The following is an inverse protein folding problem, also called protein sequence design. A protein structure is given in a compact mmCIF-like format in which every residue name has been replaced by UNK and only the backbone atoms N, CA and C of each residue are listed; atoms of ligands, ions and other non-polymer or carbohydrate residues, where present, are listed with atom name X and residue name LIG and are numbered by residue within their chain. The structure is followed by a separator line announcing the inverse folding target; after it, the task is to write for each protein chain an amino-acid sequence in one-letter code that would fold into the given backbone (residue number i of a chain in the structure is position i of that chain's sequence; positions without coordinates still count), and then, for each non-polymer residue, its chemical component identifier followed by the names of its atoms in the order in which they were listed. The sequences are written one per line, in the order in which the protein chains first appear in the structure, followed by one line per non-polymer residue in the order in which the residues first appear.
data_IF_375871398175
#
_entry.id   IF_375871398175
#
_cell.length_a   1.000
_cell.length_b   1.000
_cell.length_c   1.000
_cell.angle_alpha   90.00
_cell.angle_beta   90.00
_cell.angle_gamma   90.00
#
_symmetry.space_group_name_H-M   'P 1'
#
loop_
_entity.id
_entity.type
_entity.pdbx_description
1 polymer ?
#
# COMPACT_ATOMS: atom_id res chain seq x y z
N UNK A 1 18.48 -3.22 -29.06
CA UNK A 1 20.05 -2.90 -29.01
C UNK A 1 20.35 -2.62 -27.17
N UNK A 2 19.73 -1.38 -26.98
CA UNK A 2 20.24 -1.24 -25.67
C UNK A 2 19.13 -1.41 -24.39
N UNK A 3 18.65 -3.15 -24.50
CA UNK A 3 17.84 -3.28 -23.48
C UNK A 3 18.11 -4.17 -22.55
N UNK A 4 19.58 -4.40 -22.48
CA UNK A 4 20.24 -5.75 -21.53
C UNK A 4 22.01 -4.54 -21.53
N UNK A 5 22.05 -5.20 -20.21
CA UNK A 5 24.16 -4.93 -20.20
C UNK A 5 24.55 -5.42 -22.02
N UNK A 6 25.68 -5.06 -22.14
CA UNK A 6 26.03 -5.52 -22.72
C UNK A 6 28.04 -6.89 -22.74
N UNK A 7 27.87 -7.41 -23.30
CA UNK A 7 28.41 -8.65 -23.68
C UNK A 7 29.63 -8.43 -23.66
N UNK A 8 30.71 -9.04 -23.46
CA UNK A 8 32.35 -9.34 -23.77
C UNK A 8 32.35 -9.80 -25.25
N UNK A 9 31.18 -10.64 -26.17
CA UNK A 9 31.15 -11.25 -27.05
C UNK A 9 30.24 -10.48 -27.79
N UNK A 10 29.46 -9.75 -27.33
CA UNK A 10 28.91 -8.26 -28.23
C UNK A 10 30.18 -7.79 -28.58
N UNK A 11 30.88 -6.88 -27.43
CA UNK A 11 31.72 -6.14 -27.74
C UNK A 11 32.93 -6.03 -27.56
N UNK A 12 33.72 -7.46 -27.91
CA UNK A 12 35.22 -7.44 -27.25
C UNK A 12 35.64 -5.80 -26.56
N UNK A 13 36.80 -5.71 -26.02
CA UNK A 13 37.20 -4.50 -24.90
C UNK A 13 35.93 -3.65 -24.95
N UNK A 14 34.61 -3.44 -24.50
CA UNK A 14 33.87 -2.67 -24.30
C UNK A 14 34.23 -2.21 -22.47
N UNK A 15 34.34 -2.96 -22.02
CA UNK A 15 35.19 -2.73 -20.66
C UNK A 15 36.16 -1.74 -19.86
N UNK A 16 37.10 -1.74 -21.39
CA UNK A 16 38.24 -1.20 -21.04
C UNK A 16 38.03 0.37 -21.73
N UNK A 17 36.96 0.31 -22.51
CA UNK A 17 37.02 1.99 -22.95
C UNK A 17 35.55 2.65 -21.83
N UNK A 18 34.22 1.55 -21.52
CA UNK A 18 32.89 2.03 -20.82
C UNK A 18 33.73 2.00 -19.43
N UNK A 19 33.88 3.03 -18.04
CA UNK A 19 34.25 2.87 -17.36
C UNK A 19 32.59 2.64 -16.09
N UNK A 20 31.26 2.82 -16.92
CA UNK A 20 30.33 3.11 -15.96
C UNK A 20 29.09 2.33 -16.92
N UNK A 21 28.90 0.95 -17.36
CA UNK A 21 28.63 0.45 -18.23
C UNK A 21 26.63 1.07 -17.65
N UNK A 22 25.68 1.01 -18.44
CA UNK A 22 24.23 1.04 -18.17
C UNK A 22 23.27 1.07 -19.68
N UNK A 23 22.20 0.46 -19.11
CA UNK A 23 21.18 -0.03 -20.00
C UNK A 23 19.44 0.30 -19.50
N UNK A 24 19.03 0.22 -20.61
CA UNK A 24 17.51 0.67 -20.79
C UNK A 24 16.83 -0.62 -19.41
N UNK A 25 17.23 -1.70 -19.53
CA UNK A 25 17.00 -2.76 -18.60
C UNK A 25 17.16 -2.48 -17.21
N UNK A 26 18.70 -2.14 -17.12
CA UNK A 26 19.06 -1.79 -16.17
C UNK A 26 18.07 -0.43 -14.97
N UNK A 27 17.96 0.83 -16.19
CA UNK A 27 17.00 1.83 -15.54
C UNK A 27 15.86 1.66 -15.63
N UNK A 28 14.86 0.45 -16.18
CA UNK A 28 13.34 0.22 -16.19
C UNK A 28 13.49 -0.65 -15.02
N UNK A 29 14.64 -1.31 -14.31
CA UNK A 29 14.55 -2.01 -12.84
C UNK A 29 14.96 -0.69 -11.87
N UNK A 30 15.85 -0.18 -12.04
CA UNK A 30 15.93 1.25 -11.15
C UNK A 30 14.74 1.90 -10.56
N UNK A 31 14.01 2.43 -11.76
CA UNK A 31 12.62 3.55 -11.82
C UNK A 31 12.04 2.01 -10.98
N UNK A 32 11.61 1.20 -11.46
CA UNK A 32 10.43 0.06 -10.81
C UNK A 32 10.52 0.11 -9.18
N UNK A 33 12.28 -0.34 -8.92
CA UNK A 33 12.83 -0.58 -7.36
C UNK A 33 13.07 0.73 -6.71
N UNK A 34 12.77 1.90 -7.54
CA UNK A 34 12.35 3.34 -6.38
C UNK A 34 13.85 3.75 -6.08
N UNK A 35 14.96 3.00 -7.14
CA UNK A 35 16.27 3.33 -6.87
C UNK A 35 16.36 4.97 -7.00
N UNK A 36 16.05 5.47 -7.61
CA UNK A 36 16.10 7.29 -8.22
C UNK A 36 15.45 8.00 -6.98
N UNK A 37 16.32 9.15 -7.10
CA UNK A 37 16.11 9.73 -5.68
C UNK A 37 15.71 11.15 -6.07
N UNK A 38 15.84 11.45 -7.46
CA UNK A 38 15.51 12.54 -8.51
C UNK A 38 15.36 12.43 -10.19
N UNK A 39 14.60 13.33 -10.56
CA UNK A 39 14.39 13.05 -12.11
C UNK A 39 15.51 12.97 -12.74
N UNK A 40 16.62 13.91 -12.45
CA UNK A 40 18.12 14.21 -12.98
C UNK A 40 18.73 13.13 -12.66
N UNK A 41 18.64 12.18 -11.64
CA UNK A 41 19.52 10.61 -11.71
C UNK A 41 19.18 9.97 -12.49
N UNK A 42 17.52 10.13 -12.85
CA UNK A 42 17.17 8.77 -13.82
C UNK A 42 17.27 9.59 -15.64
N UNK A 43 17.41 10.94 -15.57
CA UNK A 43 18.23 11.42 -16.60
C UNK A 43 19.79 11.00 -16.94
N UNK A 44 20.49 11.05 -15.99
CA UNK A 44 21.65 11.38 -16.12
C UNK A 44 21.95 9.56 -16.79
N UNK A 45 21.23 8.12 -16.15
CA UNK A 45 21.42 7.32 -16.38
C UNK A 45 20.90 7.11 -17.67
N UNK A 46 19.48 7.55 -18.02
CA UNK A 46 19.32 7.32 -19.75
C UNK A 46 20.45 7.97 -20.97
N UNK A 47 21.02 9.17 -20.75
CA UNK A 47 22.02 9.70 -21.26
C UNK A 47 23.59 8.92 -20.73
N UNK A 48 23.76 8.44 -19.79
CA UNK A 48 24.57 7.74 -20.10
C UNK A 48 24.78 6.25 -21.22
N UNK A 49 24.03 6.17 -21.25
CA UNK A 49 23.58 4.80 -22.25
C UNK A 49 23.95 5.22 -23.57
N UNK A 50 23.47 6.76 -23.67
CA UNK A 50 23.80 6.84 -25.26
C UNK A 50 25.28 7.79 -25.42
N UNK A 51 25.58 7.99 -23.77
CA UNK A 51 27.12 8.78 -24.44
C UNK A 51 27.99 7.01 -24.29
N UNK A 52 27.87 6.24 -23.63
CA UNK A 52 28.53 5.07 -23.93
C UNK A 52 28.88 4.59 -25.32
N UNK A 53 27.51 4.05 -25.83
CA UNK A 53 27.61 4.09 -27.26
C UNK A 53 28.29 4.56 -27.98
N UNK A 54 27.89 6.23 -28.01
CA UNK A 54 28.40 6.90 -28.66
C UNK A 54 30.09 6.70 -28.50
N UNK A 55 30.74 6.82 -27.24
CA UNK A 55 32.08 6.99 -26.52
C UNK A 55 32.67 5.68 -27.55
N UNK A 56 32.33 4.32 -27.22
CA UNK A 56 32.74 3.01 -27.84
C UNK A 56 32.92 3.17 -28.87
N UNK A 57 31.33 3.50 -29.54
CA UNK A 57 31.57 3.78 -31.43
C UNK A 57 32.55 4.90 -32.08
N UNK A 58 33.18 5.72 -31.62
CA UNK A 58 33.51 6.91 -31.52
C UNK A 58 34.67 7.25 -33.13
N UNK A 59 35.23 6.14 -33.50
CA UNK A 59 35.97 5.88 -34.59
C UNK A 59 35.45 5.32 -35.53
N UNK A 60 34.30 5.26 -35.23
CA UNK A 60 33.17 4.19 -36.50
C UNK A 60 31.83 5.27 -36.34
N UNK A 61 31.83 6.58 -36.53
CA UNK A 61 29.87 7.18 -36.23
C UNK A 61 29.60 6.74 -37.31
N UNK A 62 29.89 6.22 -38.60
CA UNK A 62 28.68 5.81 -39.22
C UNK A 62 27.78 4.00 -39.02
N UNK A 63 28.65 3.38 -37.89
CA UNK A 63 28.51 2.01 -37.03
C UNK A 63 27.14 2.44 -36.74
N UNK A 64 26.01 1.53 -36.90
CA UNK A 64 24.34 1.78 -37.02
C UNK A 64 24.30 1.97 -35.32
N UNK A 65 24.89 1.63 -34.17
CA UNK A 65 24.68 1.61 -32.71
C UNK A 65 25.04 3.19 -32.40
N UNK A 66 26.27 3.87 -33.04
CA UNK A 66 26.66 4.64 -32.92
C UNK A 66 25.14 5.93 -33.34
N UNK A 67 24.43 5.68 -34.77
CA UNK A 67 23.64 6.46 -35.54
C UNK A 67 21.96 6.17 -34.22
N UNK A 68 21.85 5.09 -33.47
CA UNK A 68 20.91 4.47 -33.32
C UNK A 68 21.02 6.09 -31.80
N UNK A 69 21.76 5.71 -31.16
CA UNK A 69 22.64 5.88 -29.89
C UNK A 69 21.77 7.84 -29.55
N UNK A 70 22.44 8.23 -31.33
CA UNK A 70 22.10 9.96 -31.48
C UNK A 70 20.85 10.12 -31.23
N UNK A 71 20.19 9.34 -32.70
CA UNK A 71 18.94 9.37 -32.72
C UNK A 71 17.95 9.05 -31.52
N UNK A 72 17.96 8.37 -30.94
CA UNK A 72 17.44 8.08 -29.44
C UNK A 72 17.54 9.05 -28.02
N UNK A 73 18.96 9.73 -28.38
CA UNK A 73 19.14 10.91 -27.47
C UNK A 73 18.54 11.98 -28.04
N UNK A 74 18.34 12.38 -29.21
CA UNK A 74 17.29 13.35 -29.80
C UNK A 74 15.86 13.39 -29.26
N UNK A 75 15.25 11.90 -29.29
CA UNK A 75 14.10 11.75 -28.97
C UNK A 75 13.50 12.11 -27.56
N UNK A 76 14.66 10.90 -26.53
CA UNK A 76 14.83 11.46 -25.11
C UNK A 76 14.42 12.77 -24.70
N UNK A 77 15.43 13.75 -25.35
CA UNK A 77 15.68 15.21 -24.95
C UNK A 77 14.20 15.79 -24.91
N UNK A 78 14.02 15.77 -26.30
CA UNK A 78 12.55 16.26 -26.60
C UNK A 78 11.18 15.93 -26.35
N UNK A 79 11.10 14.81 -25.73
CA UNK A 79 10.05 14.26 -24.53
C UNK A 79 10.52 14.17 -23.35
N UNK A 80 11.52 15.02 -22.48
CA UNK A 80 11.83 14.96 -21.29
C UNK A 80 11.67 16.44 -21.21
N UNK A 81 12.27 17.42 -22.19
CA UNK A 81 12.01 19.21 -22.01
C UNK A 81 10.35 18.96 -21.83
N UNK A 82 9.21 18.24 -23.18
CA UNK A 82 8.07 18.55 -22.64
C UNK A 82 7.31 17.73 -21.10
N UNK A 83 8.27 16.63 -20.79
CA UNK A 83 7.89 16.39 -19.30
C UNK A 83 7.77 17.28 -18.40
N UNK A 84 9.12 18.25 -18.41
CA UNK A 84 9.35 18.83 -17.04
C UNK A 84 8.33 20.07 -17.11
N UNK A 85 8.10 20.65 -18.52
CA UNK A 85 7.15 21.59 -18.85
C UNK A 85 5.91 21.10 -18.47
N UNK A 86 5.15 20.16 -18.93
CA UNK A 86 3.90 19.53 -17.99
C UNK A 86 4.20 19.67 -16.56
N UNK A 87 5.02 18.87 -15.87
CA UNK A 87 5.09 18.96 -14.54
C UNK A 87 5.23 20.88 -14.09
N UNK A 88 6.05 21.43 -14.96
CA UNK A 88 6.42 22.85 -14.29
C UNK A 88 5.03 23.50 -14.27
N UNK A 89 4.10 23.35 -15.29
CA UNK A 89 2.26 23.52 -15.92
C UNK A 89 1.80 22.93 -14.29
N UNK A 90 1.60 21.63 -14.08
CA UNK A 90 0.79 21.25 -13.62
C UNK A 90 1.00 22.21 -11.67
N UNK A 91 2.38 22.28 -11.79
CA UNK A 91 3.15 22.77 -10.18
C UNK A 91 2.15 24.22 -10.33
N UNK A 92 1.88 25.19 -11.12
CA UNK A 92 1.80 26.56 -11.49
C UNK A 92 -0.09 26.22 -11.34
N UNK A 93 -0.95 25.13 -11.97
CA UNK A 93 -2.25 25.86 -12.26
C UNK A 93 -3.26 24.70 -11.49
N UNK A 94 -3.50 25.62 -10.85
CA UNK A 94 -4.60 24.67 -10.00
C UNK A 94 -5.70 25.26 -10.30
N UNK A 95 -6.58 24.82 -11.05
CA UNK A 95 -8.51 25.18 -10.99
C UNK A 95 -9.19 24.28 -10.16
N UNK A 96 -9.62 25.35 -9.48
CA UNK A 96 -11.01 25.33 -8.50
C UNK A 96 -10.47 25.24 -7.47
N UNK A 97 -9.75 25.18 -6.79
CA UNK A 97 -8.72 25.40 -5.57
C UNK A 97 -9.31 26.88 -4.68
N UNK A 98 -9.83 26.84 -3.61
CA UNK A 98 -9.90 27.68 -2.86
C UNK A 98 -8.81 28.86 -2.50
N UNK A 99 -7.46 28.51 -3.19
CA UNK A 99 -6.19 28.94 -2.63
C UNK A 99 -5.57 29.71 -4.15
N UNK A 100 -6.28 29.73 -5.25
CA UNK A 100 -5.68 30.44 -6.15
C UNK A 100 -6.05 31.31 -6.68
N UNK A 101 -4.59 31.67 -6.57
CA UNK A 101 -3.94 33.47 -6.51
C UNK A 101 -2.98 33.80 -5.39
N UNK A 102 -3.24 32.60 -4.18
CA UNK A 102 -2.27 33.20 -2.91
C UNK A 102 -1.05 32.76 -3.08
N UNK A 103 -0.28 32.40 -4.21
CA UNK A 103 0.96 32.17 -4.52
C UNK A 103 2.05 31.14 -3.57
N UNK A 104 1.58 30.77 -3.22
CA UNK A 104 2.04 29.92 -1.92
C UNK A 104 2.03 28.43 -1.98
N UNK A 105 3.77 28.33 -2.48
CA UNK A 105 3.39 26.68 -3.23
C UNK A 105 4.27 25.96 -1.68
N UNK A 106 3.64 24.67 -1.73
CA UNK A 106 4.21 23.63 -0.83
C UNK A 106 6.21 23.56 -0.88
N UNK A 107 6.54 24.02 0.36
CA UNK A 107 8.87 23.92 0.30
C UNK A 107 8.71 22.41 -0.12
N UNK A 108 8.25 21.69 -0.05
CA UNK A 108 8.51 20.15 -0.18
C UNK A 108 8.23 19.83 -1.25
N UNK A 109 7.14 19.76 -2.14
CA UNK A 109 6.82 19.14 -3.51
C UNK A 109 6.73 20.12 -4.37
N UNK A 110 6.07 21.55 -4.33
CA UNK A 110 6.91 22.42 -5.01
C UNK A 110 5.00 22.77 -5.43
N UNK A 111 4.65 22.14 -5.61
CA UNK A 111 3.23 22.41 -5.64
C UNK A 111 2.09 23.00 -4.56
N UNK A 112 1.29 24.03 -5.60
CA UNK A 112 0.05 24.87 -5.11
C UNK A 112 -0.91 24.07 -4.70
N UNK A 113 -1.21 23.08 -4.88
CA UNK A 113 -2.22 22.40 -4.06
C UNK A 113 -2.07 20.69 -4.76
N UNK A 114 -2.70 20.03 -3.74
CA UNK A 114 -2.47 18.56 -4.06
C UNK A 114 -4.47 17.70 -3.97
N UNK A 115 -4.64 17.53 -5.28
CA UNK A 115 -5.95 17.24 -4.85
C UNK A 115 -6.49 15.90 -4.66
N UNK A 116 -6.99 15.82 -3.68
CA UNK A 116 -7.75 14.57 -3.26
C UNK A 116 -8.47 14.15 -4.11
N UNK A 117 -8.61 12.29 -4.30
CA UNK A 117 -9.59 11.85 -4.95
C UNK A 117 -11.22 11.96 -4.15
N UNK A 118 -12.56 12.38 -4.79
CA UNK A 118 -13.62 12.28 -3.84
C UNK A 118 -14.15 11.38 -3.19
N UNK A 119 -14.40 11.69 -2.18
CA UNK A 119 -15.41 10.33 -1.08
C UNK A 119 -16.38 9.54 -2.40
N UNK A 120 -16.64 8.51 -2.00
CA UNK A 120 -17.78 8.17 -2.71
C UNK A 120 -18.83 7.23 -1.43
N UNK A 121 -20.26 7.77 -1.52
CA UNK A 121 -21.03 7.60 -0.94
C UNK A 121 -22.07 6.68 -1.41
N UNK A 122 -22.43 5.83 -0.42
CA UNK A 122 -23.46 4.89 -0.94
C UNK A 122 -24.85 5.49 0.28
N UNK A 123 -25.80 5.69 -0.65
CA UNK A 123 -27.39 6.07 0.20
C UNK A 123 -27.88 4.96 0.39
N UNK A 124 -28.16 4.86 1.61
CA UNK A 124 -28.71 4.76 3.05
C UNK A 124 -30.65 3.88 2.56
N UNK A 125 -31.10 4.42 1.64
CA UNK A 125 -32.17 4.48 1.30
C UNK A 125 -32.08 4.07 -0.11
N UNK A 126 -31.77 4.18 -1.17
CA UNK A 126 -31.53 3.56 -2.25
C UNK A 126 -30.27 2.79 -2.77
N UNK A 127 -29.22 2.48 -2.11
CA UNK A 127 -28.29 1.94 -2.35
C UNK A 127 -27.36 2.49 -3.50
N UNK A 128 -27.77 3.00 -3.96
CA UNK A 128 -27.07 3.99 -5.21
C UNK A 128 -25.71 5.05 -4.64
N UNK A 129 -24.53 4.70 -5.34
CA UNK A 129 -23.67 5.43 -5.26
C UNK A 129 -23.89 6.93 -5.31
N UNK A 130 -23.44 7.88 -4.70
CA UNK A 130 -23.21 9.03 -4.89
C UNK A 130 -22.15 9.63 -4.89
N UNK A 131 -21.81 10.01 -6.34
CA UNK A 131 -20.32 10.47 -6.42
C UNK A 131 -20.30 12.27 -7.04
N UNK A 132 -19.20 12.04 -7.21
CA UNK A 132 -18.20 13.56 -7.22
C UNK A 132 -19.33 14.69 -7.69
N UNK A 133 -19.28 15.85 -7.34
CA UNK A 133 -20.33 16.56 -7.95
C UNK A 133 -21.17 16.92 -7.32
N UNK A 134 -21.97 15.98 -6.83
CA UNK A 134 -23.25 15.30 -6.10
C UNK A 134 -23.69 15.68 -4.86
N UNK A 135 -24.50 16.51 -4.49
CA UNK A 135 -25.39 16.82 -2.96
C UNK A 135 -25.55 15.35 -2.41
N UNK A 136 -25.23 15.76 -1.31
CA UNK A 136 -25.79 14.20 0.06
C UNK A 136 -25.95 15.01 1.57
N UNK A 137 -26.44 14.10 2.13
CA UNK A 137 -26.76 14.76 3.54
C UNK A 137 -26.23 13.38 4.24
N UNK A 138 -25.89 13.89 5.36
CA UNK A 138 -24.96 12.54 6.32
C UNK A 138 -25.28 13.50 7.66
N UNK A 139 -25.39 12.44 8.47
CA UNK A 139 -24.99 12.37 10.03
C UNK A 139 -24.05 13.57 10.55
N UNK A 140 -23.88 13.61 11.88
CA UNK A 140 -22.70 14.22 11.89
C UNK A 140 -21.43 13.18 12.53
N UNK A 141 -21.57 12.24 12.88
CA UNK A 141 -20.80 11.15 13.39
C UNK A 141 -20.83 10.28 11.36
N UNK A 142 -20.72 11.06 10.28
CA UNK A 142 -20.81 10.05 9.49
C UNK A 142 -21.41 8.05 9.51
N UNK A 143 -22.30 8.13 10.26
CA UNK A 143 -22.84 6.78 10.16
C UNK A 143 -23.76 6.10 9.00
N UNK A 144 -24.37 7.78 8.56
CA UNK A 144 -25.17 7.97 7.73
C UNK A 144 -25.41 8.47 6.61
N UNK A 145 -25.87 8.33 5.99
CA UNK A 145 -25.95 8.87 4.59
C UNK A 145 -27.27 8.79 3.66
N UNK A 146 -27.63 9.93 2.39
CA UNK A 146 -28.60 10.08 1.75
C UNK A 146 -28.22 10.65 0.64
N UNK A 147 -28.53 10.57 -0.97
CA UNK A 147 -28.69 11.11 -2.06
C UNK A 147 -29.61 12.44 -1.63
N UNK A 148 -29.74 13.53 -2.91
CA UNK A 148 -30.68 14.68 -2.92
C UNK A 148 -32.12 14.15 -2.88
N UNK A 149 -32.12 13.17 -4.07
CA UNK A 149 -33.44 13.04 -4.44
C UNK A 149 -34.58 11.89 -3.23
N UNK A 150 -33.41 11.47 -2.43
CA UNK A 150 -33.95 10.56 -1.29
C UNK A 150 -34.05 11.45 -0.49
N UNK A 151 -33.50 12.08 0.17
CA UNK A 151 -33.36 13.24 0.86
C UNK A 151 -35.18 14.09 0.91
N UNK A 152 -35.22 14.64 -0.76
CA UNK A 152 -36.45 15.17 -1.07
C UNK A 152 -37.57 14.34 -0.43
N UNK A 153 -37.49 12.74 -0.26
CA UNK A 153 -38.17 11.80 -0.44
C UNK A 153 -38.77 11.05 1.14
N UNK A 154 -37.69 11.85 2.22
CA UNK A 154 -37.51 11.26 3.30
C UNK A 154 -39.27 11.68 3.90
N UNK A 155 -39.94 10.85 4.39
CA UNK A 155 -41.57 11.15 4.95
C UNK A 155 -41.11 11.82 6.25
N UNK A 156 -42.08 12.11 7.02
CA UNK A 156 -42.56 12.13 8.70
C UNK A 156 -43.09 10.73 8.52
N UNK A 157 -41.67 9.69 8.55
CA UNK A 157 -41.82 8.37 9.21
C UNK A 157 -40.76 7.97 10.13
N UNK A 158 -41.58 6.84 11.41
CA UNK A 158 -41.08 6.95 12.27
C UNK A 158 -39.58 5.35 12.69
N UNK A 159 -39.10 5.77 11.39
CA UNK A 159 -37.88 4.34 11.31
C UNK A 159 -36.71 5.15 12.14
N UNK A 160 -36.66 5.34 13.21
CA UNK A 160 -35.16 5.59 14.13
C UNK A 160 -34.95 7.26 14.03
N UNK A 161 -35.01 8.01 14.68
CA UNK A 161 -34.29 9.62 15.05
C UNK A 161 -33.45 9.66 14.32
N UNK A 162 -33.13 10.45 13.12
CA UNK A 162 -32.26 11.27 12.37
C UNK A 162 -33.17 12.34 11.94
N UNK A 163 -33.29 13.27 13.01
CA UNK A 163 -34.18 14.26 12.23
C UNK A 163 -34.17 14.93 11.05
N UNK A 164 -34.52 15.34 10.20
CA UNK A 164 -34.20 15.55 8.83
C UNK A 164 -33.40 17.02 9.28
N UNK A 165 -33.21 17.88 10.29
CA UNK A 165 -32.57 18.84 10.93
C UNK A 165 -31.35 18.42 11.13
N UNK A 166 -30.81 17.12 11.73
CA UNK A 166 -29.42 16.42 11.74
C UNK A 166 -28.60 16.11 11.07
N UNK A 167 -29.39 16.11 9.83
CA UNK A 167 -28.55 15.62 8.63
C UNK A 167 -27.27 17.02 7.76
N UNK A 168 -26.34 17.03 7.55
CA UNK A 168 -26.04 18.09 6.93
C UNK A 168 -25.72 17.80 5.29
N UNK A 169 -26.16 18.58 4.99
CA UNK A 169 -25.94 19.14 2.98
C UNK A 169 -24.71 19.44 2.88
N UNK A 170 -23.90 18.44 1.79
CA UNK A 170 -22.04 18.70 1.71
C UNK A 170 -22.79 18.49 0.25
N UNK A 171 -21.66 18.99 -0.76
CA UNK A 171 -21.24 18.83 -1.93
C UNK A 171 -20.14 17.39 -1.77
N UNK A 172 -20.29 16.29 -2.92
CA UNK A 172 -19.00 15.16 -2.76
C UNK A 172 -17.95 15.90 -3.52
N UNK A 173 -17.94 17.25 -3.95
CA UNK A 173 -16.43 18.24 -4.78
C UNK A 173 -16.10 19.29 -3.47
N UNK A 174 -16.94 19.47 -2.40
CA UNK A 174 -16.28 20.08 -1.31
C UNK A 174 -14.70 19.28 -0.66
N UNK A 175 -14.22 20.34 -0.28
CA UNK A 175 -12.52 19.60 0.04
C UNK A 175 -12.02 18.57 -0.20
N UNK A 176 -11.79 18.95 -1.61
CA UNK A 176 -10.80 18.18 -2.48
C UNK A 176 -9.39 18.23 -2.54
N UNK A 177 -9.23 19.63 -1.81
CA UNK A 177 -7.63 19.86 -1.43
C UNK A 177 -7.15 19.09 -0.62
N UNK A 178 -5.90 18.72 -0.28
CA UNK A 178 -5.29 18.79 1.04
C UNK A 178 -4.94 19.34 1.59
N UNK A 179 -4.97 19.72 3.07
CA UNK A 179 -4.95 20.71 4.04
C UNK A 179 -3.27 21.30 3.76
N UNK A 180 -3.39 22.45 4.23
CA UNK A 180 -1.83 23.17 4.12
C UNK A 180 -1.34 23.68 5.66
N UNK A 181 -0.19 23.65 6.22
CA UNK A 181 0.02 24.04 7.62
C UNK A 181 1.37 24.83 7.12
N UNK A 182 1.42 26.48 8.04
CA UNK A 182 2.11 27.26 7.62
C UNK A 182 3.09 27.39 9.23
N UNK A 183 4.51 26.95 8.74
CA UNK A 183 5.61 26.96 9.31
C UNK A 183 5.73 28.19 10.14
N UNK A 184 6.07 27.92 11.63
CA UNK A 184 5.51 28.79 12.89
C UNK A 184 6.74 29.81 12.78
N UNK A 185 8.17 28.84 12.29
CA UNK A 185 9.40 29.65 12.22
C UNK A 185 9.58 31.12 11.04
N UNK A 186 9.49 29.81 9.86
CA UNK A 186 10.03 30.29 8.15
C UNK A 186 8.63 31.24 7.57
N UNK A 187 7.51 31.09 8.30
CA UNK A 187 5.86 31.14 7.82
C UNK A 187 5.84 30.89 6.00
N UNK A 188 6.43 29.68 5.94
CA UNK A 188 6.65 29.12 4.32
C UNK A 188 5.11 28.30 4.87
N UNK A 189 4.41 27.41 3.65
CA UNK A 189 3.75 26.49 4.32
C UNK A 189 3.89 25.41 3.33
N UNK A 190 3.45 24.46 3.80
CA UNK A 190 3.67 22.66 3.52
C UNK A 190 2.52 21.97 3.47
N UNK A 191 1.83 21.16 2.58
CA UNK A 191 0.89 20.37 2.26
C UNK A 191 1.13 19.64 4.27
N UNK A 192 -0.23 19.30 4.46
CA UNK A 192 -0.19 18.43 5.67
C UNK A 192 0.34 16.79 5.69
N UNK A 193 0.27 16.67 4.39
CA UNK A 193 0.63 15.52 4.10
C UNK A 193 1.80 15.06 3.59
N UNK A 194 2.56 16.40 3.06
CA UNK A 194 4.49 16.57 2.77
C UNK A 194 5.30 16.59 4.09
N UNK A 195 3.95 17.57 4.81
CA UNK A 195 4.89 17.45 6.41
C UNK A 195 4.69 16.51 7.56
N UNK A 196 3.76 15.57 6.77
CA UNK A 196 3.25 14.39 7.89
C UNK A 196 2.76 14.99 9.23
N UNK A 197 2.16 16.00 9.01
CA UNK A 197 1.42 17.07 9.80
C UNK A 197 -0.15 16.54 9.77
N UNK A 198 -0.75 16.09 11.22
CA UNK A 198 -2.28 15.86 11.74
C UNK A 198 -2.78 16.67 12.24
N UNK A 199 -3.25 17.88 11.74
CA UNK A 199 -4.12 19.30 12.37
C UNK A 199 -5.27 18.42 13.57
N UNK A 200 -5.65 17.22 13.00
CA UNK A 200 -6.37 16.51 14.15
C UNK A 200 -5.92 15.47 15.04
N UNK A 201 -4.77 15.50 15.23
CA UNK A 201 -4.29 14.88 16.40
C UNK A 201 -4.23 15.92 17.35
N UNK A 202 -4.87 15.86 18.46
CA UNK A 202 -4.89 17.40 19.13
C UNK A 202 -3.96 18.01 19.47
N UNK A 203 -4.27 19.29 19.05
CA UNK A 203 -2.79 19.75 19.44
C UNK A 203 -2.66 20.11 20.81
N UNK A 204 -1.57 19.89 21.62
CA UNK A 204 -1.04 20.21 23.16
C UNK A 204 -0.98 21.85 22.91
N UNK A 205 -2.11 22.83 22.20
CA UNK A 205 -0.97 24.16 21.91
C UNK A 205 0.10 24.27 21.31
N UNK A 206 1.37 23.10 21.18
CA UNK A 206 2.17 23.31 19.79
C UNK A 206 2.27 23.97 18.48
N UNK A 207 2.92 24.79 18.20
CA UNK A 207 2.99 25.12 16.75
C UNK A 207 3.82 24.30 15.87
N UNK A 208 3.49 24.24 14.39
CA UNK A 208 4.35 23.17 13.66
C UNK A 208 5.16 24.15 13.12
N UNK A 209 6.50 23.34 13.18
CA UNK A 209 7.76 24.07 12.89
C UNK A 209 8.40 23.08 11.42
N UNK A 210 8.37 23.45 10.83
CA UNK A 210 9.09 22.35 9.33
C UNK A 210 10.50 21.74 9.05
N UNK A 211 10.70 20.62 8.61
CA UNK A 211 11.66 20.27 8.93
C UNK A 211 13.10 20.99 8.89
N UNK A 212 12.91 21.96 7.66
CA UNK A 212 14.15 22.54 7.77
C UNK A 212 14.54 23.38 8.44
N UNK A 213 13.52 23.91 8.84
CA UNK A 213 13.68 24.88 10.24
C UNK A 213 14.35 24.54 11.64
N UNK A 214 13.40 23.17 11.89
CA UNK A 214 14.26 22.03 12.62
C UNK A 214 15.19 22.15 12.58
N UNK A 215 15.64 21.05 11.13
CA UNK A 215 17.30 20.94 11.26
C UNK A 215 18.52 22.10 11.98
N UNK A 216 17.96 23.60 11.00
CA UNK A 216 18.98 24.11 10.96
C UNK A 216 18.82 24.70 12.79
N UNK A 217 17.86 24.43 13.63
CA UNK A 217 18.16 24.88 14.76
C UNK A 217 18.79 24.00 15.86
N UNK A 218 18.88 22.56 15.05
CA UNK A 218 19.38 21.39 15.49
C UNK A 218 20.88 21.86 15.39
N UNK A 219 21.39 21.99 14.29
CA UNK A 219 22.59 22.49 13.62
C UNK A 219 23.48 23.55 14.54
N UNK A 220 22.35 24.63 14.84
CA UNK A 220 22.87 25.77 15.68
C UNK A 220 22.91 25.94 17.03
N UNK A 221 22.72 24.10 17.66
CA UNK A 221 22.55 23.66 18.95
C UNK A 221 21.35 24.01 19.67
N UNK A 222 20.28 24.80 18.74
CA UNK A 222 18.90 24.95 19.41
C UNK A 222 18.27 24.16 19.91
N UNK A 223 18.42 23.25 19.63
CA UNK A 223 17.05 22.13 19.95
C UNK A 223 17.99 20.89 20.51
N UNK A 224 18.59 20.78 21.30
CA UNK A 224 19.35 19.71 22.06
C UNK A 224 18.14 18.75 22.90
N UNK A 225 17.14 19.36 23.19
CA UNK A 225 16.26 18.17 24.33
C UNK A 225 15.11 17.92 23.46
N UNK A 226 14.75 17.99 22.67
CA UNK A 226 13.33 17.51 21.80
C UNK A 226 13.43 16.48 20.96
N UNK A 227 13.95 15.36 21.28
CA UNK A 227 13.37 13.79 20.73
C UNK A 227 12.19 13.82 21.75
N UNK A 228 10.97 14.28 20.61
CA UNK A 228 10.00 13.96 20.72
C UNK A 228 9.63 11.99 20.70
N UNK A 229 9.47 11.41 21.70
CA UNK A 229 9.32 10.31 21.41
C UNK A 229 8.76 9.76 20.13
N UNK A 230 9.10 9.28 19.13
CA UNK A 230 8.55 9.50 18.13
C UNK A 230 7.51 7.87 17.93
N UNK A 231 5.98 8.67 18.71
CA UNK A 231 5.10 7.57 18.34
C UNK A 231 4.93 6.76 17.07
N UNK A 232 5.75 5.55 17.00
CA UNK A 232 5.43 4.90 15.35
C UNK A 232 5.49 3.30 16.04
N UNK A 233 4.97 2.14 14.92
CA UNK A 233 4.48 1.00 15.31
C UNK A 233 5.30 0.70 16.34
N UNK A 234 6.54 0.81 16.52
CA UNK A 234 7.28 0.17 17.45
C UNK A 234 7.03 -0.15 18.97
N UNK A 235 6.40 1.19 19.19
CA UNK A 235 5.36 1.75 20.46
C UNK A 235 4.10 0.95 20.71
N UNK A 236 3.41 0.11 19.44
CA UNK A 236 2.14 -0.25 20.00
C UNK A 236 2.66 -1.90 20.72
N UNK A 237 1.35 -1.98 20.81
CA UNK A 237 1.13 -3.36 21.67
C UNK A 237 1.55 -4.75 20.71
N UNK A 238 3.01 -5.57 21.52
CA UNK A 238 3.67 -6.73 21.02
C UNK A 238 3.25 -7.77 21.81
N UNK A 239 2.36 -8.42 21.18
CA UNK A 239 1.67 -9.53 21.41
C UNK A 239 2.48 -11.20 21.28
N UNK A 240 2.26 -12.28 21.49
CA UNK A 240 3.14 -13.28 21.14
C UNK A 240 2.46 -13.67 19.64
N UNK A 241 1.54 -13.55 19.07
CA UNK A 241 1.16 -13.78 17.72
C UNK A 241 2.42 -12.82 16.81
N UNK A 242 2.01 -11.23 17.25
CA UNK A 242 3.15 -10.37 16.13
C UNK A 242 4.24 -10.12 16.73
N UNK A 243 4.47 -11.22 17.28
CA UNK A 243 6.38 -11.13 17.82
C UNK A 243 6.79 -12.43 17.16
N UNK A 244 5.94 -13.71 17.09
CA UNK A 244 6.17 -14.62 16.36
C UNK A 244 5.88 -14.38 14.62
N UNK A 245 4.81 -13.88 14.22
CA UNK A 245 5.30 -13.04 12.73
C UNK A 245 6.06 -12.44 12.77
N UNK A 246 6.00 -11.72 12.95
CA UNK A 246 7.62 -10.14 13.32
C UNK A 246 8.85 -11.20 12.40
N UNK A 247 9.16 -12.18 13.85
CA UNK A 247 10.27 -12.61 13.52
C UNK A 247 10.40 -13.76 12.42
N UNK A 248 9.52 -14.49 12.01
CA UNK A 248 9.29 -14.97 10.86
C UNK A 248 9.63 -14.04 9.33
N UNK A 249 9.04 -12.83 9.57
CA UNK A 249 9.49 -12.26 8.60
C UNK A 249 10.23 -11.61 8.27
N UNK A 250 11.16 -11.17 9.80
CA UNK A 250 12.35 -10.35 9.61
C UNK A 250 13.47 -11.89 9.22
N UNK A 251 13.08 -13.07 9.18
CA UNK A 251 14.02 -13.78 8.51
C UNK A 251 14.06 -14.04 7.44
N UNK A 252 12.70 -14.00 7.25
CA UNK A 252 12.66 -14.29 5.63
C UNK A 252 13.24 -13.00 4.72
N UNK A 253 12.75 -11.63 5.13
CA UNK A 253 13.66 -10.66 4.39
C UNK A 253 15.20 -10.52 4.46
N UNK A 254 15.48 -11.16 5.66
CA UNK A 254 17.27 -11.32 5.25
C UNK A 254 17.56 -12.20 4.26
N UNK A 255 17.17 -13.50 4.41
CA UNK A 255 17.05 -14.46 3.20
C UNK A 255 17.00 -13.82 1.90
N UNK A 256 15.91 -13.32 1.87
CA UNK A 256 15.64 -13.35 0.44
C UNK A 256 16.21 -11.68 -0.22
N UNK A 257 16.60 -11.03 0.57
CA UNK A 257 17.34 -9.81 0.32
C UNK A 257 19.26 -10.46 -0.15
N UNK A 258 19.53 -11.43 0.19
CA UNK A 258 20.62 -12.24 0.34
C UNK A 258 20.59 -12.77 -0.68
N UNK A 259 19.74 -13.12 -1.05
CA UNK A 259 19.54 -13.93 -2.38
C UNK A 259 19.37 -13.05 -3.64
N UNK A 260 18.56 -11.77 -3.46
CA UNK A 260 18.82 -10.83 -4.15
C UNK A 260 20.07 -10.25 -4.53
N UNK A 261 20.85 -9.71 -3.85
CA UNK A 261 22.11 -9.21 -3.37
C UNK A 261 22.90 -9.95 -4.58
N UNK A 262 22.87 -11.44 -4.34
CA UNK A 262 23.62 -12.32 -5.29
C UNK A 262 23.17 -12.29 -6.28
N UNK A 263 22.01 -12.15 -7.09
CA UNK A 263 21.92 -12.33 -8.40
C UNK A 263 22.20 -10.48 -9.39
N UNK A 264 21.79 -9.52 -8.19
CA UNK A 264 21.49 -8.11 -8.52
C UNK A 264 22.09 -7.14 -8.37
N UNK A 265 23.34 -7.36 -7.33
CA UNK A 265 24.24 -6.87 -6.91
C UNK A 265 23.97 -6.22 -5.16
N UNK A 266 24.77 -6.19 -4.35
CA UNK A 266 24.61 -5.50 -2.82
C UNK A 266 23.69 -3.65 -2.91
N UNK A 267 23.86 -3.48 -3.58
CA UNK A 267 23.04 -1.78 -4.22
C UNK A 267 22.07 -1.86 -4.23
N UNK A 268 21.38 -2.93 -4.88
CA UNK A 268 20.09 -3.21 -5.30
C UNK A 268 19.28 -3.79 -4.26
N UNK A 269 19.72 -4.42 -3.04
CA UNK A 269 19.36 -4.76 -2.23
C UNK A 269 18.97 -3.93 -0.52
N UNK A 270 20.07 -2.88 -1.50
CA UNK A 270 19.55 -1.85 -0.09
C UNK A 270 18.73 -0.86 0.28
N UNK A 271 17.63 -1.16 -0.42
CA UNK A 271 16.21 -0.57 -0.32
C UNK A 271 15.35 -0.73 0.96
N UNK A 272 15.82 -2.14 1.51
CA UNK A 272 14.98 -2.84 2.38
C UNK A 272 15.79 -3.41 3.64
N UNK A 273 15.46 -3.12 4.83
CA UNK A 273 16.04 -3.94 5.87
C UNK A 273 15.22 -4.57 6.84
N UNK A 274 15.68 -5.77 7.02
CA UNK A 274 14.67 -7.03 8.15
C UNK A 274 14.24 -5.84 9.53
N UNK A 275 15.00 -5.39 9.96
CA UNK A 275 15.39 -4.30 11.05
C UNK A 275 13.93 -3.46 11.09
N UNK A 276 14.05 -2.49 9.59
CA UNK A 276 12.55 -1.69 9.32
C UNK A 276 11.37 -2.66 9.09
N UNK A 277 11.49 -3.79 9.28
CA UNK A 277 9.56 -4.34 9.17
C UNK A 277 9.57 -4.49 10.82
N UNK A 278 8.33 -4.08 10.96
CA UNK A 278 7.42 -4.76 12.26
C UNK A 278 5.99 -5.28 11.92
N UNK A 279 5.38 -6.15 12.92
CA UNK A 279 4.21 -7.27 12.60
C UNK A 279 3.61 -6.70 13.74
N UNK A 280 2.31 -5.85 13.87
CA UNK A 280 1.28 -5.80 15.09
C UNK A 280 0.27 -6.26 14.58
N UNK A 281 -0.49 -6.77 15.46
CA UNK A 281 -2.04 -7.52 15.52
C UNK A 281 -2.83 -5.63 16.48
N UNK A 282 -3.10 -5.53 15.28
CA UNK A 282 -4.03 -3.73 15.10
C UNK A 282 -4.72 -3.49 15.75
N UNK A 283 -5.68 -5.25 15.47
CA UNK A 283 -6.99 -5.24 16.36
C UNK A 283 -7.31 -6.92 16.54
N UNK A 284 -8.16 -6.62 17.66
CA UNK A 284 -8.49 -7.98 18.12
C UNK A 284 -9.65 -7.60 19.38
N UNK A 285 -10.97 -8.33 18.50
CA UNK A 285 -12.18 -8.67 19.24
C UNK A 285 -13.08 -9.79 18.76
N UNK A 286 -14.25 -10.14 19.69
CA UNK A 286 -14.74 -10.67 19.67
C UNK A 286 -15.93 -10.75 19.13
N UNK A 287 -16.64 -11.23 17.93
CA UNK A 287 -17.77 -10.93 17.13
C UNK A 287 -18.70 -12.08 17.21
N UNK A 288 -20.15 -11.91 16.95
CA UNK A 288 -21.52 -12.84 16.90
C UNK A 288 -21.52 -13.03 15.14
N UNK A 289 -22.04 -14.09 14.74
CA UNK A 289 -22.03 -14.34 13.59
C UNK A 289 -23.37 -14.27 13.27
N UNK A 290 -24.70 -14.04 13.11
CA UNK A 290 -26.20 -14.12 12.82
C UNK A 290 -26.14 -14.61 11.75
N UNK A 291 -26.53 -16.17 11.69
CA UNK A 291 -27.02 -17.19 11.17
C UNK A 291 -28.22 -16.48 10.34
N UNK A 292 -28.23 -16.65 8.63
CA UNK A 292 -29.31 -15.90 8.28
C UNK A 292 -30.48 -16.77 8.26
N UNK A 293 -31.80 -16.26 8.91
CA UNK A 293 -32.75 -16.82 8.85
C UNK A 293 -32.98 -18.10 7.79
N UNK A 294 -33.31 -17.96 6.83
CA UNK A 294 -33.12 -19.26 5.50
C UNK A 294 -32.28 -20.58 5.77
N UNK A 295 -31.26 -20.02 5.45
CA UNK A 295 -30.20 -21.00 6.52
C UNK A 295 -30.07 -22.03 7.65
N UNK A 296 -30.69 -21.02 8.55
CA UNK A 296 -31.22 -21.55 10.12
C UNK A 296 -31.93 -22.18 9.95
N UNK A 297 -33.25 -21.91 9.29
CA UNK A 297 -34.59 -22.66 9.44
C UNK A 297 -34.61 -24.05 7.79
N UNK A 298 -33.37 -24.21 7.24
CA UNK A 298 -33.02 -25.08 6.33
C UNK A 298 -32.46 -26.68 7.12
N UNK A 299 -31.35 -25.92 8.15
CA UNK A 299 -30.76 -26.96 9.16
C UNK A 299 -31.21 -27.20 10.13
N UNK A 300 -32.79 -27.07 10.65
CA UNK A 300 -33.01 -27.06 12.02
C UNK A 300 -33.82 -28.70 11.58
N UNK A 301 -33.84 -29.19 10.83
CA UNK A 301 -34.73 -30.91 10.53
C UNK A 301 -34.41 -32.04 11.09
N UNK A 302 -33.25 -32.07 11.09
CA UNK A 302 -32.00 -33.53 11.14
C UNK A 302 -31.75 -33.76 12.67
N UNK A 303 -31.77 -35.42 12.64
CA UNK A 303 -31.00 -35.71 14.06
C UNK A 303 -29.45 -35.31 13.73
N UNK A 304 -29.03 -34.41 14.96
CA UNK A 304 -27.71 -34.63 14.71
C UNK A 304 -27.42 -32.89 14.67
N UNK A 305 -26.44 -32.41 15.65
CA UNK A 305 -26.20 -31.37 15.27
C UNK A 305 -27.01 -30.01 15.25
N UNK A 306 -27.89 -29.04 15.91
CA UNK A 306 -29.10 -27.98 15.25
C UNK A 306 -27.93 -26.71 14.98
N UNK A 307 -27.46 -26.68 13.80
CA UNK A 307 -26.90 -25.41 13.90
C UNK A 307 -27.12 -24.26 14.69
N UNK A 308 -26.45 -23.38 15.38
CA UNK A 308 -27.32 -22.16 16.29
C UNK A 308 -27.54 -21.16 15.67
N UNK A 309 -28.65 -20.32 15.77
CA UNK A 309 -29.53 -18.94 15.39
C UNK A 309 -27.74 -18.13 15.39
N UNK A 310 -26.99 -18.10 16.18
CA UNK A 310 -25.62 -17.15 16.36
C UNK A 310 -24.33 -17.95 16.79
N UNK A 311 -23.24 -17.93 16.53
CA UNK A 311 -22.07 -18.33 17.32
C UNK A 311 -20.82 -17.54 17.22
N UNK A 312 -20.10 -17.02 18.40
CA UNK A 312 -19.10 -16.61 18.44
C UNK A 312 -17.79 -16.71 17.73
N UNK A 313 -17.21 -15.45 17.17
CA UNK A 313 -15.56 -15.68 16.66
C UNK A 313 -14.81 -15.07 16.94
N UNK A 314 -13.85 -14.84 16.83
CA UNK A 314 -12.68 -13.90 16.91
C UNK A 314 -11.93 -13.17 15.77
N UNK A 315 -11.86 -11.68 15.26
CA UNK A 315 -11.24 -11.06 14.67
C UNK A 315 -10.27 -10.77 14.65
N UNK A 316 -9.20 -11.08 14.03
CA UNK A 316 -8.28 -10.63 13.92
C UNK A 316 -7.78 -9.41 12.90
N UNK A 317 -6.99 -8.21 13.13
CA UNK A 317 -5.99 -7.74 11.94
C UNK A 317 -4.54 -7.47 12.34
N UNK A 318 -4.05 -8.31 11.25
CA UNK A 318 -2.82 -8.62 11.51
C UNK A 318 -1.97 -7.59 10.30
N UNK A 319 -1.30 -6.55 10.70
CA UNK A 319 -0.77 -4.94 9.85
C UNK A 319 0.77 -6.01 9.74
N UNK A 320 1.60 -5.48 8.81
CA UNK A 320 2.90 -5.39 8.60
C UNK A 320 3.51 -3.97 8.11
N UNK A 321 4.29 -3.68 8.88
CA UNK A 321 4.10 -1.86 8.75
C UNK A 321 6.13 -2.23 8.61
N UNK A 322 6.30 -1.35 7.17
CA UNK A 322 8.20 -0.91 6.89
C UNK A 322 8.37 0.59 7.48
N UNK A 323 9.62 0.52 7.62
CA UNK A 323 9.91 1.82 8.18
C UNK A 323 10.59 2.66 6.70
N UNK A 324 9.89 3.20 6.30
CA UNK A 324 10.32 3.76 5.13
C UNK A 324 10.81 5.45 5.26
N UNK A 325 12.13 5.63 4.60
CA UNK A 325 12.51 7.18 4.77
C UNK A 325 12.44 7.86 6.47
N UNK A 326 12.37 6.76 7.16
CA UNK A 326 12.20 7.14 8.77
C UNK A 326 11.17 6.98 9.58
N UNK A 327 9.87 7.00 8.32
CA UNK A 327 8.78 6.82 8.79
C UNK A 327 8.11 5.45 9.18
N UNK A 328 6.97 4.81 9.74
CA UNK A 328 6.04 3.78 9.73
C UNK A 328 4.91 3.65 8.41
N UNK A 329 4.91 3.04 8.02
CA UNK A 329 4.03 2.87 6.61
C UNK A 329 3.31 1.23 6.86
N UNK A 330 2.39 1.29 6.92
CA UNK A 330 1.50 -0.22 7.27
C UNK A 330 1.68 -0.54 5.07
N UNK A 331 1.90 -1.69 4.93
CA UNK A 331 2.19 -1.88 3.65
C UNK A 331 1.23 -3.37 3.23
N UNK A 332 1.07 -4.28 4.16
CA UNK A 332 -0.17 -5.05 4.14
C UNK A 332 -0.98 -5.20 5.50
N UNK A 333 -2.27 -5.63 4.96
CA UNK A 333 -2.90 -6.08 6.68
C UNK A 333 -3.61 -7.96 5.87
N UNK A 334 -3.69 -8.42 6.91
CA UNK A 334 -4.59 -9.60 6.67
C UNK A 334 -5.56 -9.58 8.11
N UNK A 335 -6.36 -9.74 7.58
CA UNK A 335 -8.23 -10.11 8.75
C UNK A 335 -7.93 -11.29 8.51
N UNK A 336 -8.39 -12.27 10.11
CA UNK A 336 -8.82 -13.42 10.04
C UNK A 336 -9.62 -13.76 11.22
N UNK A 337 -10.73 -14.88 11.00
CA UNK A 337 -11.30 -15.17 11.78
C UNK A 337 -11.03 -16.42 12.58
N UNK A 338 -11.47 -16.71 13.96
CA UNK A 338 -10.98 -17.47 14.46
C UNK A 338 -11.94 -18.02 15.58
N UNK A 339 -12.44 -19.62 15.03
CA UNK A 339 -13.04 -20.15 15.43
C UNK A 339 -12.97 -20.91 16.65
N UNK A 340 -13.12 -21.21 18.03
CA UNK A 340 -12.68 -21.78 18.97
C UNK A 340 -13.25 -22.91 18.83
N UNK A 341 -13.13 -24.21 19.86
CA UNK A 341 -13.37 -25.22 19.90
C UNK A 341 -14.94 -25.08 20.57
N UNK A 342 -15.06 -24.57 21.14
CA UNK A 342 -16.87 -23.79 21.35
C UNK A 342 -17.67 -23.69 20.27
N UNK A 343 -17.20 -23.62 18.91
CA UNK A 343 -17.93 -23.12 17.66
C UNK A 343 -18.99 -24.30 17.36
N UNK A 344 -19.86 -23.75 16.52
CA UNK A 344 -20.80 -25.37 16.09
C UNK A 344 -19.90 -26.13 15.05
N UNK A 345 -20.46 -27.55 14.94
CA UNK A 345 -19.15 -28.59 14.39
C UNK A 345 -18.85 -28.28 12.95
N UNK A 346 -19.43 -27.35 12.29
CA UNK A 346 -18.89 -27.25 11.12
C UNK A 346 -18.00 -25.91 10.75
N UNK A 347 -17.85 -25.17 12.12
CA UNK A 347 -16.46 -24.64 12.50
C UNK A 347 -15.79 -24.64 13.20
N UNK A 348 -16.39 -25.66 13.88
CA UNK A 348 -14.96 -25.71 15.14
C UNK A 348 -13.28 -25.95 14.64
N UNK A 349 -12.79 -25.43 15.47
CA UNK A 349 -11.03 -25.25 15.36
C UNK A 349 -10.51 -24.84 13.72
N UNK A 350 -11.21 -24.02 13.64
CA UNK A 350 -11.28 -23.22 11.82
C UNK A 350 -11.08 -22.16 12.21
N UNK A 351 -10.04 -21.90 11.28
CA UNK A 351 -9.68 -20.07 10.92
C UNK A 351 -9.74 -19.90 9.25
N UNK A 352 -10.68 -18.58 9.18
CA UNK A 352 -10.96 -18.15 7.66
C UNK A 352 -9.61 -16.88 7.68
N UNK A 353 -9.22 -16.93 6.57
CA UNK A 353 -8.66 -15.77 5.93
C UNK A 353 -8.74 -14.78 5.21
N UNK A 354 -9.74 -14.08 6.00
CA UNK A 354 -10.82 -13.26 5.29
C UNK A 354 -11.08 -12.13 4.11
N UNK A 355 -9.74 -11.47 4.34
CA UNK A 355 -9.13 -9.97 3.73
C UNK A 355 -7.48 -9.81 3.74
N UNK A 356 -7.23 -10.05 2.92
CA UNK A 356 -5.90 -9.56 2.14
C UNK A 356 -6.04 -8.17 1.48
N UNK A 357 -4.80 -7.41 2.16
CA UNK A 357 -5.18 -6.42 0.79
C UNK A 357 -3.60 -5.97 1.31
N UNK A 358 -3.05 -5.00 0.61
CA UNK A 358 -1.65 -4.39 0.12
C UNK A 358 -1.62 -3.19 -0.56
N UNK A 359 -0.54 -2.42 -0.23
CA UNK A 359 0.31 -1.61 -1.41
C UNK A 359 1.97 -1.94 -1.57
N UNK A 360 2.01 -1.26 -2.64
CA UNK A 360 3.51 -1.15 -3.46
C UNK A 360 4.66 -0.54 -2.92
N UNK A 361 4.79 -0.34 -1.51
CA UNK A 361 5.70 0.38 -1.07
C UNK A 361 7.18 -0.16 -0.75
N UNK A 362 7.04 -1.86 -0.55
CA UNK A 362 8.32 -2.29 -0.69
C UNK A 362 8.87 -3.26 -1.49
N UNK A 363 10.00 -2.92 -1.43
CA UNK A 363 11.28 -2.69 -2.43
C UNK A 363 12.28 -3.71 -1.96
N UNK A 364 12.70 -4.42 -2.99
CA UNK A 364 12.40 -4.87 -4.14
C UNK A 364 11.18 -5.96 -4.24
N UNK A 365 10.49 -5.78 -5.65
CA UNK A 365 9.13 -6.06 -5.70
C UNK A 365 9.01 -7.72 -5.35
N UNK A 366 10.43 -8.55 -5.78
CA UNK A 366 10.44 -9.70 -5.85
C UNK A 366 10.66 -10.01 -4.13
N UNK A 367 11.30 -9.47 -3.55
CA UNK A 367 11.23 -9.82 -2.09
C UNK A 367 9.78 -9.40 -1.16
N UNK A 368 9.05 -8.04 -1.75
CA UNK A 368 8.12 -7.86 -1.29
C UNK A 368 7.00 -8.99 -1.66
N UNK A 369 6.74 -9.54 -2.47
CA UNK A 369 5.76 -10.96 -2.55
C UNK A 369 6.12 -12.26 -1.55
N UNK A 370 7.46 -12.12 -1.02
CA UNK A 370 8.04 -13.81 0.06
C UNK A 370 7.50 -12.84 1.04
N UNK A 371 8.02 -11.51 1.46
CA UNK A 371 7.04 -11.06 2.76
C UNK A 371 5.79 -11.09 3.05
N UNK A 372 5.02 -10.95 1.84
CA UNK A 372 3.71 -10.98 2.01
C UNK A 372 2.84 -12.32 2.30
N UNK A 373 3.70 -13.39 1.63
CA UNK A 373 3.41 -14.64 1.90
C UNK A 373 3.77 -15.11 2.94
N UNK A 374 5.11 -15.00 3.63
CA UNK A 374 5.75 -15.48 5.14
C UNK A 374 4.62 -14.75 6.14
N UNK A 375 3.54 -13.59 5.91
CA UNK A 375 3.05 -12.86 7.22
C UNK A 375 1.44 -13.72 7.35
N UNK A 376 1.52 -14.38 6.28
CA UNK A 376 0.40 -15.31 5.97
C UNK A 376 0.71 -16.72 6.62
N UNK A 377 1.83 -17.25 5.97
CA UNK A 377 2.67 -18.62 6.32
C UNK A 377 2.72 -18.76 7.85
N UNK A 378 3.74 -17.80 8.53
CA UNK A 378 3.46 -17.75 9.90
C UNK A 378 2.32 -17.58 10.84
N UNK A 379 1.40 -16.80 10.51
CA UNK A 379 -0.10 -17.08 10.90
C UNK A 379 -0.69 -18.51 10.88
N UNK A 380 -0.84 -18.75 9.62
CA UNK A 380 -1.30 -20.35 9.84
C UNK A 380 -0.46 -21.13 10.73
N UNK A 381 0.67 -21.25 11.05
CA UNK A 381 1.73 -22.18 11.53
C UNK A 381 1.08 -21.79 13.26
N UNK A 382 1.13 -20.43 13.52
CA UNK A 382 0.81 -19.99 15.04
C UNK A 382 -0.82 -20.30 15.30
N UNK A 383 -1.62 -20.21 14.01
CA UNK A 383 -3.07 -20.98 14.74
C UNK A 383 -2.65 -22.37 14.69
N UNK A 384 -1.75 -23.55 14.11
CA UNK A 384 -2.38 -24.66 14.22
C UNK A 384 -1.29 -24.70 15.42
N UNK A 385 -0.43 -24.28 15.92
CA UNK A 385 0.69 -24.52 17.12
C UNK A 385 -0.64 -24.02 18.41
N UNK A 386 -1.90 -23.43 18.36
CA UNK A 386 -2.74 -23.11 19.26
C UNK A 386 -3.90 -24.30 18.84
N UNK A 387 -3.99 -25.55 18.39
CA UNK A 387 -4.88 -26.18 18.43
C UNK A 387 -5.96 -25.93 17.09
N UNK A 388 -5.41 -25.39 16.18
CA UNK A 388 -6.83 -25.13 14.58
C UNK A 388 -6.36 -26.54 14.04
N UNK A 389 -7.51 -26.77 13.21
CA UNK A 389 -6.97 -27.79 12.40
C UNK A 389 -7.40 -27.33 11.40
N UNK A 390 -7.75 -26.52 10.73
CA UNK A 390 -8.05 -26.56 9.77
C UNK A 390 -8.49 -24.92 9.49
N UNK A 391 -7.82 -24.42 8.25
CA UNK A 391 -7.85 -23.42 7.74
C UNK A 391 -8.39 -23.29 6.09
N UNK A 392 -9.36 -21.76 6.24
CA UNK A 392 -10.03 -21.59 4.94
C UNK A 392 -9.46 -20.34 4.33
N UNK A 393 -9.37 -20.86 2.79
CA UNK A 393 -8.89 -19.47 2.28
C UNK A 393 -10.13 -19.38 0.73
N UNK A 394 -10.67 -18.06 1.01
CA UNK A 394 -11.30 -17.83 -0.24
C UNK A 394 -10.43 -17.13 -0.96
N UNK A 395 -9.61 -17.44 -2.39
CA UNK A 395 -9.05 -16.38 -3.53
C UNK A 395 -9.96 -15.89 -4.52
N UNK A 396 -10.23 -14.34 -3.82
CA UNK A 396 -10.80 -13.54 -4.81
C UNK A 396 -10.46 -12.29 -5.13
N UNK A 397 -10.25 -12.04 -5.98
CA UNK A 397 -9.32 -10.82 -5.92
C UNK A 397 -10.20 -9.87 -6.32
N UNK A 398 -10.26 -8.27 -5.64
CA UNK A 398 -10.42 -7.21 -5.45
C UNK A 398 -11.40 -6.84 -6.80
N UNK A 399 -12.50 -6.73 -7.35
CA UNK A 399 -13.60 -6.25 -8.12
C UNK A 399 -12.95 -4.69 -8.66
N UNK A 400 -12.71 -4.53 -9.95
CA UNK A 400 -12.25 -2.91 -10.38
C UNK A 400 -12.39 -1.69 -9.41
N UNK A 401 -13.56 -1.83 -8.99
CA UNK A 401 -14.14 -0.67 -8.31
C UNK A 401 -14.04 -0.58 -6.72
N UNK A 402 -13.52 -1.42 -5.97
CA UNK A 402 -13.70 -1.48 -4.38
C UNK A 402 -11.95 -1.91 -4.43
N UNK A 403 -11.95 -0.88 -3.24
CA UNK A 403 -10.90 -1.75 -2.05
C UNK A 403 -11.03 -2.52 -1.25
N UNK A 404 -10.02 -3.62 -0.62
CA UNK A 404 -11.16 -4.31 0.46
C UNK A 404 -10.12 -3.67 1.75
N UNK A 405 -9.31 -2.91 1.95
CA UNK A 405 -9.05 -2.23 3.16
C UNK A 405 -8.34 -0.99 2.85
N UNK A 406 -7.42 -0.39 2.08
CA UNK A 406 -6.39 0.79 1.35
C UNK A 406 -7.50 1.56 0.54
N UNK A 407 -8.21 2.39 1.24
CA UNK A 407 -9.19 3.24 0.04
C UNK A 407 -8.31 4.17 -0.86
N UNK A 408 -8.44 3.83 -1.64
CA UNK A 408 -7.69 4.13 -3.22
C UNK A 408 -5.89 3.42 -3.84
N UNK A 409 -5.85 2.65 -4.22
CA UNK A 409 -4.43 2.31 -4.30
C UNK A 409 -3.97 3.31 -5.31
N UNK A 410 -3.20 2.98 -5.25
CA UNK A 410 -1.70 4.03 -6.50
C UNK A 410 -2.02 3.03 -7.55
N UNK A 411 -2.33 4.36 -8.25
CA UNK A 411 -3.29 3.89 -9.72
C UNK A 411 -1.93 3.12 -10.84
N UNK A 412 -0.94 3.20 -10.84
CA UNK A 412 0.05 2.38 -11.43
C UNK A 412 -0.18 0.64 -11.24
N UNK A 413 -0.46 0.51 -9.68
CA UNK A 413 -0.96 -0.56 -8.87
C UNK A 413 -2.05 -1.74 -9.52
N UNK A 414 -2.01 -2.44 -10.48
CA UNK A 414 -2.59 -3.65 -11.19
C UNK A 414 -3.06 -4.79 -10.24
N UNK A 415 -4.47 -4.78 -10.35
CA UNK A 415 -5.83 -5.62 -9.20
C UNK A 415 -4.94 -7.05 -9.92
N UNK A 416 -4.23 -7.69 -8.66
CA UNK A 416 -4.20 -9.44 -8.94
C UNK A 416 -5.26 -10.02 -10.07
N UNK A 417 -4.81 -10.74 -11.17
CA UNK A 417 -5.90 -11.68 -11.71
C UNK A 417 -6.18 -13.18 -10.53
N UNK A 418 -7.20 -14.02 -10.76
CA UNK A 418 -7.44 -14.99 -9.94
C UNK A 418 -6.49 -15.73 -10.55
N UNK A 419 -6.20 -16.17 -11.14
CA UNK A 419 -4.26 -17.04 -11.65
C UNK A 419 -3.45 -16.56 -10.85
N UNK A 420 -3.09 -15.60 -10.63
CA UNK A 420 -1.65 -15.03 -10.20
C UNK A 420 -1.85 -15.01 -8.61
N UNK A 421 -3.26 -14.52 -8.01
CA UNK A 421 -3.36 -14.84 -6.49
C UNK A 421 -3.64 -15.83 -6.23
N UNK A 422 -4.02 -16.97 -7.05
CA UNK A 422 -4.41 -18.60 -6.99
C UNK A 422 -3.03 -19.04 -6.78
N UNK A 423 -1.96 -18.89 -7.57
CA UNK A 423 -0.34 -18.88 -8.10
C UNK A 423 0.80 -18.07 -6.26
N UNK A 424 -0.02 -17.07 -6.26
CA UNK A 424 0.29 -16.52 -4.75
C UNK A 424 0.49 -17.28 -3.60
N UNK A 425 -1.12 -18.05 -3.60
CA UNK A 425 -1.56 -18.88 -2.16
C UNK A 425 -0.41 -19.90 -2.22
N UNK A 426 -0.52 -20.80 -3.62
CA UNK A 426 0.02 -22.05 -3.71
C UNK A 426 1.46 -21.88 -3.16
N UNK A 427 1.99 -20.52 -3.54
CA UNK A 427 3.28 -20.55 -2.75
C UNK A 427 3.49 -20.54 -1.52
N UNK A 428 2.70 -20.37 -0.31
CA UNK A 428 2.54 -20.63 1.02
C UNK A 428 2.78 -21.79 1.03
N UNK A 429 1.74 -22.44 0.79
CA UNK A 429 1.82 -23.88 0.92
C UNK A 429 2.62 -24.86 0.52
N UNK A 430 2.70 -24.73 -0.61
CA UNK A 430 4.08 -25.55 -0.93
C UNK A 430 5.65 -25.03 0.00
N UNK A 431 5.82 -23.78 0.25
CA UNK A 431 6.59 -23.45 1.73
C UNK A 431 6.30 -24.11 3.15
N UNK A 432 5.60 -24.14 2.91
CA UNK A 432 4.84 -24.63 4.28
C UNK A 432 5.38 -26.34 4.24
N UNK A 433 5.26 -26.80 3.13
CA UNK A 433 5.41 -28.29 2.63
C UNK A 433 6.96 -28.34 2.20
N UNK A 434 7.51 -27.79 2.48
CA UNK A 434 9.60 -28.00 2.43
C UNK A 434 9.47 -28.24 3.57
N UNK A 435 9.05 -27.58 4.64
CA UNK A 435 9.25 -27.97 5.96
C UNK A 435 8.52 -28.40 7.61
N UNK A 436 7.07 -29.54 6.55
CA UNK A 436 6.48 -29.94 7.36
C UNK A 436 5.27 -30.98 5.58
N UNK A 437 5.51 -31.68 5.46
CA UNK A 437 4.95 -32.66 4.70
C UNK A 437 3.42 -33.01 4.66
N UNK A 438 3.24 -32.46 6.02
CA UNK A 438 1.65 -32.86 5.76
C UNK A 438 1.13 -31.83 5.63
N UNK A 439 1.13 -30.45 5.48
CA UNK A 439 0.50 -29.25 4.88
C UNK A 439 0.51 -29.18 3.81
N UNK A 440 1.41 -29.65 2.62
CA UNK A 440 0.91 -29.75 1.31
C UNK A 440 0.55 -31.18 0.93
N UNK A 441 0.38 -32.28 1.87
CA UNK A 441 -0.83 -33.17 1.12
C UNK A 441 -1.96 -32.81 1.83
N UNK A 442 -2.02 -31.85 2.47
CA UNK A 442 -3.85 -31.76 3.42
C UNK A 442 -4.92 -30.84 2.13
N UNK A 443 -3.66 -30.01 1.49
CA UNK A 443 -4.68 -29.19 0.42
C UNK A 443 -5.53 -29.73 -0.06
N UNK A 444 -6.74 -29.21 -0.12
CA UNK A 444 -8.19 -29.62 -1.27
C UNK A 444 -8.51 -28.42 -1.88
N UNK A 445 -9.89 -28.55 -2.33
CA UNK A 445 -10.80 -27.50 -2.67
C UNK A 445 -11.87 -28.15 -1.77
N UNK A 446 -12.77 -26.56 -1.62
CA UNK A 446 -14.22 -27.65 -1.31
C UNK A 446 -14.91 -28.29 -1.74
N UNK A 447 -15.02 -28.39 -3.37
CA UNK A 447 -15.41 -29.45 -4.09
C UNK A 447 -15.15 -30.83 -3.74
N UNK A 448 -13.96 -30.71 -3.99
CA UNK A 448 -13.24 -32.45 -3.42
C UNK A 448 -13.55 -32.77 -1.74
N UNK A 449 -13.86 -31.85 -1.19
CA UNK A 449 -13.35 -32.02 0.40
C UNK A 449 -15.18 -32.95 0.40
N UNK A 450 -15.68 -32.55 -0.05
CA UNK A 450 -17.49 -32.33 -0.05
C UNK A 450 -18.22 -33.49 -1.02
N UNK A 451 -17.85 -33.19 -2.39
CA UNK A 451 -18.76 -33.81 -3.23
C UNK A 451 -17.11 -34.83 -3.84
#
# INVERSE_FOLDING_TARGET
LFNRPVTAAEAPDYSNVVCKPMDSGTIERRGRDRLYKSADAFEADVQLVFANATLFNRDTPSHQVHLQAEALRQVFITNWAKAVEADAKQRAQCNGCPMAGSHHCCTVCGYQCMRRKPEVYRCNICSRYIVTKQDLYLAPDASWCCCELCHKKLPCTDVKPLLMEDLQKRNTGSGLFEEMVRCSMCRRYEHCACALYNPRAGSSGETYACCACRMQARHRGRDADAETEAVGVATLQHNVLSAFVEARVRARCTQALDDYARRHGAAAAAALNAGDLSVRVLASGNKIYDVPIIIWHMFRAGPGDDLPPAFDYTVKAIGLCARIDGVDVCVLIVYVYEYGADAPACNRKSVYVAYVDSVEYVYPDAVRSQLYQEVIGAYLEHARRLGFETAYLWSAPARQVGSYVWWQRPARMKAATSEHLRSFYNRIFKRCGEDDTTVESMRTNLYVAHF
#
